data_IF_751051451849
#
_entry.id   IF_751051451849
#
_cell.length_a   1.000
_cell.length_b   1.000
_cell.length_c   1.000
_cell.angle_alpha   90.00
_cell.angle_beta   90.00
_cell.angle_gamma   90.00
#
_symmetry.space_group_name_H-M   'P 1'
#
loop_
_entity.id
_entity.type
_entity.pdbx_description
1 polymer ?
#
# COMPACT_ATOMS: atom_id res chain seq x y z
N UNK A 1 -1.60 -15.11 0.99
CA UNK A 1 -1.91 -15.46 2.18
C UNK A 1 -2.75 -14.72 3.19
N UNK A 2 -2.75 -14.35 4.37
CA UNK A 2 -4.04 -13.84 5.25
C UNK A 2 -5.03 -14.50 5.30
N UNK A 3 -5.97 -14.19 6.81
CA UNK A 3 -6.78 -15.14 7.19
C UNK A 3 -8.04 -15.25 6.99
N UNK A 4 -8.50 -15.80 7.41
CA UNK A 4 -10.16 -16.06 7.11
C UNK A 4 -11.48 -16.24 8.18
N UNK A 5 -12.40 -15.32 8.50
CA UNK A 5 -13.28 -15.64 8.99
C UNK A 5 -14.59 -14.67 8.40
N UNK A 6 -15.84 -14.69 8.07
CA UNK A 6 -16.91 -14.76 7.19
C UNK A 6 -18.03 -14.40 7.86
N UNK A 7 -18.79 -13.78 8.17
CA UNK A 7 -19.87 -12.99 8.41
C UNK A 7 -21.07 -12.65 7.49
N UNK A 8 -22.68 -12.59 6.97
CA UNK A 8 -23.80 -12.56 6.03
C UNK A 8 -24.40 -11.47 6.91
N UNK A 9 -25.55 -10.20 6.66
CA UNK A 9 -25.96 -10.18 5.71
C UNK A 9 -26.79 -8.85 5.55
N UNK A 10 -26.88 -8.47 4.34
CA UNK A 10 -28.56 -7.81 3.72
C UNK A 10 -29.28 -6.44 3.69
N UNK A 11 -29.52 -5.94 2.96
CA UNK A 11 -31.09 -4.74 3.14
C UNK A 11 -30.30 -3.45 3.45
N UNK A 12 -31.23 -2.58 2.19
CA UNK A 12 -31.82 -2.49 1.06
C UNK A 12 -31.79 -0.63 0.62
N UNK A 13 -32.29 -0.55 -0.88
CA UNK A 13 -31.98 1.01 -1.34
C UNK A 13 -33.14 1.63 -0.65
N UNK A 14 -33.15 3.16 -1.43
CA UNK A 14 -33.77 3.96 -2.14
C UNK A 14 -33.19 5.63 -2.19
N UNK A 15 -33.06 6.27 -3.33
CA UNK A 15 -33.82 7.39 -3.95
C UNK A 15 -34.73 8.23 -3.54
N UNK A 16 -34.98 9.24 -3.98
CA UNK A 16 -35.16 9.69 -5.46
C UNK A 16 -35.28 11.61 -5.40
N UNK A 17 -34.83 12.50 -6.63
CA UNK A 17 -35.48 13.42 -7.74
C UNK A 17 -35.21 14.79 -6.34
N UNK A 18 -35.78 16.18 -6.66
CA UNK A 18 -35.97 16.64 -7.73
C UNK A 18 -35.42 18.18 -7.72
N UNK A 19 -35.55 19.32 -8.07
CA UNK A 19 -34.79 19.81 -9.67
C UNK A 19 -35.28 21.03 -10.18
N UNK A 20 -34.69 21.66 -11.33
CA UNK A 20 -35.16 23.24 -12.06
C UNK A 20 -34.86 24.27 -11.03
N UNK A 21 -35.03 25.35 -11.75
CA UNK A 21 -33.90 26.01 -13.30
C UNK A 21 -34.33 27.26 -13.24
N UNK A 22 -33.10 28.11 -14.27
CA UNK A 22 -32.70 29.34 -14.41
C UNK A 22 -32.24 29.97 -15.55
N UNK A 23 -33.32 29.85 -16.74
CA UNK A 23 -32.26 30.37 -17.94
C UNK A 23 -32.77 32.03 -17.96
N UNK A 24 -31.39 33.00 -18.06
CA UNK A 24 -31.64 34.51 -19.17
C UNK A 24 -30.90 34.29 -20.03
N UNK A 25 -30.99 34.78 -20.83
CA UNK A 25 -30.34 35.35 -22.19
C UNK A 25 -29.65 36.87 -22.49
N UNK A 26 -28.91 36.84 -23.79
CA UNK A 26 -28.14 37.80 -24.39
C UNK A 26 -27.07 38.10 -23.48
N UNK A 27 -25.97 38.60 -24.22
CA UNK A 27 -25.64 38.73 -25.88
C UNK A 27 -24.81 37.97 -26.55
N UNK A 28 -25.14 37.13 -27.30
CA UNK A 28 -24.75 36.01 -28.22
C UNK A 28 -23.34 36.30 -28.97
N UNK A 29 -22.92 37.59 -30.19
CA UNK A 29 -21.92 36.98 -30.84
C UNK A 29 -20.66 37.47 -30.85
N UNK A 30 -20.14 38.20 -30.06
CA UNK A 30 -18.98 38.66 -29.57
C UNK A 30 -18.52 38.27 -28.64
N UNK A 31 -19.08 37.63 -27.50
CA UNK A 31 -18.88 36.93 -26.70
C UNK A 31 -18.73 35.20 -27.28
N UNK A 32 -19.12 34.90 -28.41
CA UNK A 32 -19.08 33.39 -28.87
C UNK A 32 -17.52 33.62 -29.80
N UNK A 33 -17.35 34.45 -30.31
CA UNK A 33 -15.91 34.69 -30.94
C UNK A 33 -14.45 34.99 -30.05
N UNK A 34 -14.60 35.30 -28.91
CA UNK A 34 -13.71 35.18 -27.58
C UNK A 34 -13.71 33.60 -27.24
N UNK A 35 -15.05 33.16 -26.77
CA UNK A 35 -15.31 31.74 -26.00
C UNK A 35 -14.68 30.36 -27.05
N UNK A 36 -14.93 30.81 -28.50
CA UNK A 36 -14.34 29.68 -29.56
C UNK A 36 -12.93 29.89 -29.51
N UNK A 37 -12.10 31.11 -29.56
CA UNK A 37 -10.71 31.30 -29.83
C UNK A 37 -10.31 30.43 -28.15
N UNK A 38 -10.76 31.20 -27.25
CA UNK A 38 -10.30 30.18 -25.89
C UNK A 38 -10.70 28.96 -25.91
N UNK A 39 -11.56 28.56 -26.57
CA UNK A 39 -11.97 27.12 -26.15
C UNK A 39 -11.14 26.21 -27.16
N UNK A 40 -10.74 26.36 -28.66
CA UNK A 40 -9.84 25.84 -29.64
C UNK A 40 -8.10 26.28 -28.45
N UNK A 41 -8.32 27.31 -28.32
CA UNK A 41 -6.79 27.26 -27.58
C UNK A 41 -6.11 26.21 -26.64
N UNK A 42 -7.64 26.37 -25.71
CA UNK A 42 -7.69 24.84 -24.33
C UNK A 42 -7.96 23.61 -24.82
N UNK A 43 -8.74 23.29 -25.90
CA UNK A 43 -8.60 22.22 -27.35
C UNK A 43 -6.83 21.71 -27.29
N UNK A 44 -6.50 22.92 -28.02
CA UNK A 44 -5.28 22.52 -28.39
C UNK A 44 -3.91 22.17 -27.52
N UNK A 45 -4.54 22.96 -26.63
CA UNK A 45 -2.96 22.80 -25.01
C UNK A 45 -3.77 21.80 -24.42
N UNK A 46 -5.31 20.99 -24.47
CA UNK A 46 -5.43 19.72 -24.03
C UNK A 46 -4.54 18.57 -24.94
N UNK A 47 -5.05 18.91 -25.99
CA UNK A 47 -4.29 17.73 -27.09
C UNK A 47 -2.94 17.41 -27.10
N UNK A 48 -2.20 18.89 -26.32
CA UNK A 48 -0.62 19.07 -26.86
C UNK A 48 -0.21 18.01 -25.41
N UNK A 49 -0.88 18.46 -24.53
CA UNK A 49 -0.68 17.28 -23.29
C UNK A 49 -0.89 16.03 -23.67
N UNK A 50 -1.91 16.03 -24.08
CA UNK A 50 -2.76 14.21 -24.97
C UNK A 50 -1.04 13.59 -25.60
N UNK A 51 -0.40 14.58 -26.21
CA UNK A 51 0.67 13.87 -27.29
C UNK A 51 2.16 13.56 -26.47
N UNK A 52 2.36 14.30 -25.51
CA UNK A 52 3.35 14.47 -24.51
C UNK A 52 4.28 12.92 -24.12
N UNK A 53 4.98 12.90 -24.50
CA UNK A 53 5.58 11.63 -24.32
C UNK A 53 6.51 11.59 -23.16
N UNK A 54 6.44 10.45 -22.46
CA UNK A 54 6.98 10.74 -21.04
C UNK A 54 8.32 11.00 -20.94
N UNK A 55 9.58 10.49 -21.75
CA UNK A 55 10.64 11.19 -22.12
C UNK A 55 10.82 11.01 -23.86
N UNK A 56 12.03 11.66 -23.58
CA UNK A 56 12.45 11.98 -25.51
C UNK A 56 12.81 10.29 -25.97
N UNK A 57 12.25 10.03 -27.04
CA UNK A 57 12.18 8.69 -27.53
C UNK A 57 11.38 7.43 -26.99
N UNK A 58 10.21 8.05 -25.94
CA UNK A 58 9.53 6.76 -25.33
C UNK A 58 8.02 6.76 -25.75
N UNK A 59 8.21 4.81 -25.71
CA UNK A 59 6.71 4.55 -26.97
C UNK A 59 5.59 5.21 -26.07
N UNK A 60 5.50 5.62 -24.73
CA UNK A 60 4.16 6.18 -24.14
C UNK A 60 4.11 7.61 -24.22
N UNK A 61 2.64 8.08 -23.42
CA UNK A 61 2.56 9.00 -23.48
C UNK A 61 2.39 9.31 -22.03
N UNK A 62 2.51 11.22 -21.19
CA UNK A 62 2.16 10.95 -19.86
C UNK A 62 0.07 11.13 -19.83
N UNK A 63 -0.52 10.89 -21.07
CA UNK A 63 -2.05 10.51 -21.13
C UNK A 63 -2.34 8.75 -21.15
N UNK A 64 -1.07 8.34 -21.95
CA UNK A 64 -1.52 7.00 -21.72
C UNK A 64 -0.99 6.26 -20.37
N UNK A 65 -0.29 6.99 -19.60
CA UNK A 65 0.16 6.55 -17.84
C UNK A 65 -0.62 6.88 -17.14
N UNK A 66 -1.59 7.95 -17.22
CA UNK A 66 -3.05 8.63 -16.50
C UNK A 66 -4.08 7.81 -16.99
N UNK A 67 -4.08 7.02 -18.13
CA UNK A 67 -5.26 6.63 -18.32
C UNK A 67 -4.89 4.90 -17.75
N UNK A 68 -3.49 4.62 -17.75
CA UNK A 68 -3.48 3.10 -17.58
C UNK A 68 -3.98 3.41 -15.86
N UNK A 69 -3.34 4.07 -15.01
CA UNK A 69 -3.50 4.42 -13.58
C UNK A 69 -4.34 4.63 -13.13
N UNK A 70 -5.56 5.25 -14.25
CA UNK A 70 -6.97 5.53 -14.17
C UNK A 70 -8.08 4.47 -13.94
N UNK A 71 -7.12 3.13 -15.14
CA UNK A 71 -8.05 1.83 -15.36
C UNK A 71 -7.87 0.97 -14.57
N UNK A 72 -6.83 1.14 -13.61
CA UNK A 72 -6.23 0.56 -12.15
C UNK A 72 -6.68 0.63 -11.36
N UNK A 73 -7.73 1.95 -10.85
CA UNK A 73 -8.00 2.47 -9.54
C UNK A 73 -9.61 2.33 -10.11
N UNK A 74 -9.83 2.26 -11.24
CA UNK A 74 -11.18 1.57 -11.64
C UNK A 74 -11.39 -0.21 -11.19
N UNK A 75 -10.21 -0.69 -11.26
CA UNK A 75 -10.73 -2.32 -11.23
C UNK A 75 -10.97 -2.24 -9.53
N UNK A 76 -10.04 -1.82 -8.96
CA UNK A 76 -9.75 -1.62 -7.26
C UNK A 76 -11.36 -1.29 -6.80
N UNK A 77 -11.60 -0.19 -7.62
CA UNK A 77 -13.10 0.46 -6.84
C UNK A 77 -13.97 -0.49 -7.49
N UNK A 78 -14.05 -1.28 -8.27
CA UNK A 78 -15.42 -2.23 -8.49
C UNK A 78 -14.97 -3.36 -7.74
N UNK A 79 -13.66 -3.95 -7.26
CA UNK A 79 -13.49 -5.14 -6.30
C UNK A 79 -14.02 -4.40 -4.90
N UNK A 80 -13.71 -3.11 -4.00
CA UNK A 80 -13.84 -3.00 -2.92
C UNK A 80 -15.69 -2.65 -2.96
N UNK A 81 -16.56 -2.27 -4.47
CA UNK A 81 -17.68 -2.59 -4.21
C UNK A 81 -18.71 -4.33 -4.19
N UNK A 82 -17.83 -5.04 -4.07
CA UNK A 82 -18.20 -6.28 -3.97
C UNK A 82 -18.16 -6.57 -2.31
N UNK A 83 -19.66 -7.26 -1.75
CA UNK A 83 -19.78 -7.79 -0.21
C UNK A 83 -18.79 -8.51 0.24
N UNK A 84 -18.62 -9.64 -0.46
CA UNK A 84 -17.88 -10.73 0.04
C UNK A 84 -16.17 -9.98 0.03
N UNK A 85 -15.67 -9.23 -1.00
CA UNK A 85 -14.70 -8.68 -0.40
C UNK A 85 -14.22 -7.33 0.34
N UNK A 86 -15.25 -6.58 0.84
CA UNK A 86 -15.13 -5.55 1.23
C UNK A 86 -15.37 -5.73 2.73
N UNK A 87 -16.14 -7.30 3.34
CA UNK A 87 -15.99 -7.58 3.81
C UNK A 87 -14.45 -8.36 5.01
N UNK A 88 -13.95 -8.83 3.73
CA UNK A 88 -12.56 -9.20 4.01
C UNK A 88 -11.62 -8.39 4.02
N UNK A 89 -11.51 -7.16 2.90
CA UNK A 89 -10.35 -6.48 2.82
C UNK A 89 -10.76 -4.86 2.85
N UNK A 90 -11.86 -4.73 4.00
CA UNK A 90 -12.70 -3.96 3.69
C UNK A 90 -11.68 -2.28 4.08
N UNK A 91 -10.68 -2.63 5.12
CA UNK A 91 -9.42 -1.63 5.94
C UNK A 91 -8.39 -1.53 4.79
N UNK A 92 -7.92 -2.36 3.72
CA UNK A 92 -7.15 -2.19 2.93
C UNK A 92 -7.50 -1.39 2.18
N UNK A 93 -8.97 -2.24 1.40
CA UNK A 93 -9.23 -1.36 0.15
C UNK A 93 -9.41 0.67 1.04
N UNK A 94 -9.35 0.60 2.24
CA UNK A 94 -9.45 2.35 2.75
C UNK A 94 -8.29 2.91 2.71
N UNK A 95 -6.96 1.94 2.82
CA UNK A 95 -5.81 2.31 2.88
C UNK A 95 -5.24 2.61 1.52
N UNK A 96 -5.92 1.97 0.54
CA UNK A 96 -5.44 1.99 -0.86
C UNK A 96 -6.36 3.41 -1.44
N UNK A 97 -7.25 3.40 -0.95
CA UNK A 97 -8.00 4.81 -2.07
C UNK A 97 -7.27 6.12 -1.09
N UNK A 98 -6.21 5.71 0.45
CA UNK A 98 -6.37 7.10 1.12
C UNK A 98 -5.08 6.85 0.89
N UNK A 99 -3.74 6.30 0.63
CA UNK A 99 -2.62 6.75 -0.03
C UNK A 99 -2.48 7.18 -1.33
N UNK A 100 -3.25 6.37 -2.05
CA UNK A 100 -3.69 7.19 -3.77
C UNK A 100 -4.40 8.72 -3.53
N UNK A 101 -5.13 9.04 -2.57
CA UNK A 101 -5.59 10.12 -2.81
C UNK A 101 -4.93 11.34 -2.12
N UNK A 102 -4.02 11.04 -1.10
CA UNK A 102 -3.14 11.96 -0.47
C UNK A 102 -1.78 12.66 -1.00
N UNK A 103 -1.15 11.56 -1.72
CA UNK A 103 0.18 11.74 -2.38
C UNK A 103 0.66 11.78 -3.42
N UNK A 104 -0.47 10.91 -4.25
CA UNK A 104 -0.08 10.78 -6.26
C UNK A 104 -0.18 12.56 -6.39
N UNK A 105 0.46 12.96 -7.84
CA UNK A 105 0.72 14.41 -8.01
C UNK A 105 -0.52 14.69 -8.90
N UNK A 106 -1.27 14.05 -9.73
CA UNK A 106 -2.29 13.62 -10.60
C UNK A 106 -3.64 14.20 -9.86
N UNK A 107 -4.42 15.36 -10.36
CA UNK A 107 -5.43 15.77 -9.07
C UNK A 107 -6.11 15.44 -9.74
N UNK A 108 -6.46 14.53 -10.88
CA UNK A 108 -8.03 13.78 -11.41
C UNK A 108 -8.00 12.84 -10.40
N UNK A 109 -6.29 12.12 -10.39
CA UNK A 109 -6.41 10.40 -9.68
C UNK A 109 -6.91 10.83 -8.28
N UNK A 110 -5.89 11.88 -7.18
CA UNK A 110 -6.71 12.49 -6.23
C UNK A 110 -7.96 12.41 -6.23
N UNK A 111 -8.82 13.05 -6.69
CA UNK A 111 -9.93 13.29 -5.84
C UNK A 111 -11.38 12.39 -6.83
N UNK A 112 -10.40 11.59 -7.69
CA UNK A 112 -11.20 10.42 -7.83
C UNK A 112 -11.21 9.25 -6.58
N UNK A 113 -9.58 9.21 -6.15
CA UNK A 113 -9.17 7.95 -5.32
C UNK A 113 -9.75 8.69 -4.08
N UNK A 114 -10.10 9.56 -3.53
CA UNK A 114 -10.93 10.28 -2.21
C UNK A 114 -12.34 9.88 -2.26
N UNK A 115 -12.51 10.17 -3.57
CA UNK A 115 -14.52 9.88 -3.59
C UNK A 115 -14.38 8.72 -3.47
N UNK A 116 -13.64 7.73 -3.51
CA UNK A 116 -13.96 6.30 -3.70
C UNK A 116 -13.67 5.61 -2.56
N UNK A 117 -12.59 6.26 -1.76
CA UNK A 117 -12.15 6.30 -0.37
C UNK A 117 -13.28 6.44 0.53
N UNK A 118 -13.64 7.82 0.57
CA UNK A 118 -14.68 8.78 1.57
C UNK A 118 -15.93 7.78 1.33
N UNK A 119 -16.55 7.26 0.63
CA UNK A 119 -17.57 6.27 0.53
C UNK A 119 -17.22 5.00 0.73
N UNK A 120 -16.14 3.99 0.77
CA UNK A 120 -16.11 3.23 1.41
C UNK A 120 -15.84 3.50 2.59
N UNK A 121 -15.19 4.31 3.28
CA UNK A 121 -15.08 4.92 4.69
C UNK A 121 -16.10 4.66 5.09
N UNK A 122 -17.46 5.38 4.98
CA UNK A 122 -19.15 5.48 5.26
C UNK A 122 -19.40 4.17 5.37
N UNK A 123 -19.12 3.24 4.43
CA UNK A 123 -19.69 1.85 4.15
C UNK A 123 -19.11 0.93 5.46
N UNK A 124 -17.64 1.05 5.86
CA UNK A 124 -16.84 0.30 6.77
C UNK A 124 -17.40 1.07 8.25
N UNK A 125 -17.44 2.39 8.41
CA UNK A 125 -17.88 3.35 9.93
C UNK A 125 -19.52 2.75 9.93
N UNK A 126 -20.43 2.28 9.17
CA UNK A 126 -22.02 1.30 8.87
C UNK A 126 -21.64 -0.03 9.45
N UNK A 127 -20.85 -0.84 9.23
CA UNK A 127 -20.65 -1.79 9.34
C UNK A 127 -19.93 -2.54 10.77
N UNK A 128 -18.72 -1.74 10.74
CA UNK A 128 -18.06 -1.61 11.83
C UNK A 128 -18.32 -0.34 13.00
N UNK A 129 -19.49 -0.59 14.05
CA UNK A 129 -20.41 0.76 14.34
C UNK A 129 -19.67 0.05 16.15
N UNK A 130 -19.46 -1.49 15.76
CA UNK A 130 -19.00 -1.32 17.51
C UNK A 130 -18.48 -2.70 16.77
N UNK A 131 -17.17 -2.94 18.12
CA UNK A 131 -16.19 -3.54 18.08
C UNK A 131 -17.25 -5.18 18.40
N UNK A 132 -17.22 -6.61 17.72
CA UNK A 132 -17.45 -7.58 18.28
C UNK A 132 -17.23 -8.08 19.90
N UNK A 133 -17.79 -8.95 20.80
CA UNK A 133 -17.57 -8.85 21.87
C UNK A 133 -16.51 -10.28 22.16
N UNK A 134 -16.34 -11.09 21.31
CA UNK A 134 -15.19 -11.72 20.97
C UNK A 134 -14.18 -11.55 19.87
N UNK A 135 -14.04 -9.96 20.01
CA UNK A 135 -12.90 -9.97 18.98
C UNK A 135 -11.80 -9.96 19.12
N UNK A 136 -10.49 -10.71 18.78
CA UNK A 136 -9.20 -11.64 19.00
C UNK A 136 -8.06 -9.90 18.61
N UNK A 137 -6.76 -10.37 18.71
CA UNK A 137 -5.88 -9.07 18.61
C UNK A 137 -6.04 -8.87 16.61
N UNK A 138 -6.23 -10.30 15.98
CA UNK A 138 -6.93 -9.73 14.40
C UNK A 138 -7.68 -8.92 14.13
N UNK A 139 -8.82 -9.08 14.73
CA UNK A 139 -10.00 -8.36 14.64
C UNK A 139 -9.84 -6.97 14.96
N UNK A 140 -8.94 -6.85 16.24
CA UNK A 140 -8.49 -5.48 16.43
C UNK A 140 -7.57 -4.26 15.45
N UNK A 141 -6.52 -5.75 14.59
CA UNK A 141 -5.68 -4.54 14.05
C UNK A 141 -6.77 -4.72 12.73
N UNK A 142 -7.19 -5.03 12.14
CA UNK A 142 -8.18 -5.17 11.22
C UNK A 142 -9.14 -3.54 11.78
N UNK A 143 -9.81 -3.38 12.65
CA UNK A 143 -10.24 -1.79 13.16
C UNK A 143 -9.45 -1.12 13.38
N UNK A 144 -8.52 -1.22 13.90
CA UNK A 144 -7.76 -0.14 13.99
C UNK A 144 -7.21 0.44 12.54
N UNK A 145 -6.50 -0.45 11.43
CA UNK A 145 -5.93 -0.35 9.98
C UNK A 145 -7.37 0.58 8.93
N UNK A 146 -8.37 -0.01 9.41
CA UNK A 146 -9.69 0.78 8.45
C UNK A 146 -9.71 1.85 9.13
N UNK A 147 -9.75 1.98 10.32
CA UNK A 147 -10.05 3.51 11.12
C UNK A 147 -9.33 4.56 11.25
N UNK A 148 -7.73 4.05 11.02
CA UNK A 148 -6.84 5.09 10.80
C UNK A 148 -7.26 5.30 9.10
N UNK A 149 -7.20 4.97 8.32
CA UNK A 149 -7.67 4.75 6.31
C UNK A 149 -8.82 5.94 6.98
N UNK A 150 -10.04 5.17 7.43
CA UNK A 150 -11.05 5.84 7.51
C UNK A 150 -11.08 7.25 8.21
N UNK A 151 -10.65 7.57 9.04
CA UNK A 151 -10.17 8.78 9.81
C UNK A 151 -8.88 9.88 8.74
N UNK A 152 -8.32 9.74 8.19
CA UNK A 152 -7.54 10.11 7.01
C UNK A 152 -8.59 10.13 6.11
N UNK A 153 -9.52 9.71 5.52
CA UNK A 153 -9.85 10.01 4.27
C UNK A 153 -11.12 11.24 4.80
N UNK A 154 -11.07 11.36 6.70
CA UNK A 154 -12.26 12.19 7.29
C UNK A 154 -13.29 12.10 7.16
N UNK A 155 -13.79 10.59 7.78
CA UNK A 155 -14.92 10.05 8.13
C UNK A 155 -14.43 9.28 10.04
N UNK A 156 -14.30 10.43 10.56
CA UNK A 156 -13.96 10.27 12.15
C UNK A 156 -15.13 9.50 12.71
N UNK A 157 -14.62 9.01 13.54
CA UNK A 157 -15.37 8.05 14.71
C UNK A 157 -14.36 7.85 16.48
N UNK A 158 -14.50 8.72 16.82
CA UNK A 158 -13.67 9.13 18.23
C UNK A 158 -13.92 8.30 19.35
N UNK A 159 -15.28 7.52 18.65
CA UNK A 159 -16.03 6.68 19.83
C UNK A 159 -15.36 5.30 19.41
N UNK A 160 -15.42 4.83 18.70
CA UNK A 160 -14.56 3.76 18.00
C UNK A 160 -12.53 3.68 18.70
N UNK A 161 -12.26 4.96 18.10
CA UNK A 161 -11.10 4.84 18.68
C UNK A 161 -10.73 4.97 20.35
N UNK A 162 -11.21 5.35 21.11
CA UNK A 162 -11.38 5.59 22.12
C UNK A 162 -12.02 3.83 23.16
N UNK A 163 -12.90 3.08 22.39
CA UNK A 163 -13.03 1.80 22.20
C UNK A 163 -11.47 0.59 22.04
N UNK A 164 -10.95 1.23 21.24
CA UNK A 164 -9.90 0.32 20.42
C UNK A 164 -8.34 0.52 21.33
N UNK A 165 -8.60 2.06 22.06
CA UNK A 165 -7.69 2.44 22.87
C UNK A 165 -7.49 1.37 24.24
N UNK A 166 -8.40 1.21 24.86
CA UNK A 166 -9.16 -0.16 25.86
C UNK A 166 -9.00 -1.07 25.61
N UNK A 167 -9.03 -1.57 24.18
CA UNK A 167 -9.27 -3.14 24.35
C UNK A 167 -8.02 -3.88 23.63
N UNK A 168 -7.21 -3.03 22.90
CA UNK A 168 -5.89 -3.26 22.66
C UNK A 168 -4.69 -3.57 23.38
N UNK A 169 -5.03 -3.39 24.66
CA UNK A 169 -3.81 -3.88 26.14
C UNK A 169 -4.67 -5.51 26.38
N UNK A 170 -5.62 -5.82 25.89
CA UNK A 170 -5.96 -7.32 26.22
C UNK A 170 -5.03 -8.00 25.80
N UNK A 171 -3.99 -7.99 24.50
CA UNK A 171 -3.24 -9.01 24.52
C UNK A 171 -2.26 -8.75 24.18
N UNK A 172 -1.40 -9.61 24.47
CA UNK A 172 0.04 -9.17 24.20
C UNK A 172 1.23 -9.27 23.17
N UNK A 173 1.82 -8.54 23.05
CA UNK A 173 2.59 -8.15 21.64
C UNK A 173 2.96 -9.56 21.15
N UNK A 174 3.02 -10.79 21.52
CA UNK A 174 3.25 -12.22 20.29
C UNK A 174 1.61 -12.25 19.73
N UNK A 175 0.80 -11.56 20.15
CA UNK A 175 -0.85 -12.34 19.21
C UNK A 175 -1.31 -10.98 18.54
N UNK A 176 -0.29 -9.81 18.69
CA UNK A 176 -0.50 -8.94 17.21
C UNK A 176 1.18 -9.23 16.10
N UNK A 177 2.11 -9.35 16.87
CA UNK A 177 3.48 -9.37 16.13
C UNK A 177 3.91 -10.52 15.59
N UNK A 178 3.66 -11.70 16.14
CA UNK A 178 4.08 -13.08 16.27
C UNK A 178 5.36 -13.46 17.18
N UNK A 179 5.92 -12.20 17.62
CA UNK A 179 6.86 -12.20 18.86
C UNK A 179 6.82 -10.80 20.10
N UNK A 180 7.63 -11.20 20.90
CA UNK A 180 7.84 -10.01 21.79
C UNK A 180 9.28 -9.49 21.61
N UNK A 181 9.06 -8.15 20.39
CA UNK A 181 10.25 -7.51 19.77
C UNK A 181 11.21 -6.83 21.24
N UNK A 182 11.05 -6.53 22.21
CA UNK A 182 10.98 -6.24 24.03
C UNK A 182 12.06 -7.53 23.58
N UNK A 183 11.99 -8.65 23.69
CA UNK A 183 12.90 -9.62 24.38
C UNK A 183 13.70 -10.47 23.63
N UNK A 184 13.08 -10.76 22.36
CA UNK A 184 13.50 -11.61 20.75
C UNK A 184 13.41 -10.65 19.51
N UNK A 185 14.46 -11.15 18.98
CA UNK A 185 14.80 -11.02 17.78
C UNK A 185 13.60 -11.42 16.37
N UNK A 186 13.22 -11.64 15.43
CA UNK A 186 12.80 -11.91 14.43
C UNK A 186 12.84 -13.41 14.58
N UNK A 187 11.43 -14.36 14.97
CA UNK A 187 11.86 -15.91 14.90
C UNK A 187 12.06 -16.25 13.48
N UNK A 188 12.49 -17.78 13.66
CA UNK A 188 12.45 -18.70 12.82
C UNK A 188 11.28 -20.06 12.83
N UNK A 189 10.78 -20.31 13.57
CA UNK A 189 9.21 -20.94 13.95
C UNK A 189 7.92 -20.73 14.14
N UNK A 190 8.37 -19.51 13.28
CA UNK A 190 6.32 -19.17 13.03
C UNK A 190 5.66 -19.94 11.76
N UNK A 191 4.89 -20.73 12.26
CA UNK A 191 4.44 -21.75 11.14
C UNK A 191 3.33 -20.78 10.17
N UNK A 192 3.77 -20.97 8.89
CA UNK A 192 2.30 -20.30 7.83
C UNK A 192 1.08 -21.12 7.96
N UNK A 193 0.46 -20.58 7.76
CA UNK A 193 -1.18 -21.45 7.67
C UNK A 193 -1.26 -22.33 6.85
N UNK A 194 -1.34 -23.26 6.92
CA UNK A 194 -1.65 -24.83 6.57
C UNK A 194 -2.07 -24.98 5.15
N UNK A 195 -1.14 -25.33 4.16
CA UNK A 195 -1.67 -24.81 2.82
C UNK A 195 -2.40 -26.07 2.21
N UNK A 196 -2.99 -26.91 2.98
CA UNK A 196 -4.16 -28.23 2.58
C UNK A 196 -5.00 -27.86 2.95
N UNK A 197 -5.69 -27.36 4.13
CA UNK A 197 -6.67 -27.14 5.31
C UNK A 197 -7.16 -25.64 5.69
N UNK A 198 -6.14 -24.88 5.64
CA UNK A 198 -6.17 -23.30 5.83
C UNK A 198 -6.10 -23.09 7.33
N UNK A 199 -6.25 -24.52 8.19
CA UNK A 199 -5.57 -23.90 9.72
C UNK A 199 -4.18 -23.02 10.06
N UNK A 200 -4.66 -22.03 10.87
CA UNK A 200 -3.79 -21.84 11.95
C UNK A 200 -2.72 -22.64 12.65
N UNK A 201 -1.68 -22.32 13.40
CA UNK A 201 -1.04 -22.92 14.34
C UNK A 201 -0.51 -22.12 14.92
N UNK A 202 -0.10 -23.18 16.36
CA UNK A 202 0.92 -22.01 17.49
C UNK A 202 2.04 -22.01 16.83
N UNK A 203 2.96 -21.62 17.03
CA UNK A 203 4.57 -20.93 17.26
C UNK A 203 5.20 -22.43 17.86
N UNK A 204 6.33 -22.52 16.86
CA UNK A 204 6.98 -23.89 17.32
C UNK A 204 6.19 -25.38 16.55
N UNK A 205 4.79 -25.01 16.27
CA UNK A 205 4.19 -26.39 15.33
C UNK A 205 5.29 -26.46 14.12
N UNK A 206 5.27 -28.18 13.96
CA UNK A 206 6.11 -28.38 12.57
C UNK A 206 4.77 -29.16 12.11
N UNK A 207 3.98 -29.68 12.38
CA UNK A 207 2.98 -30.08 11.54
C UNK A 207 1.67 -29.80 12.22
N UNK A 208 0.91 -29.21 10.95
CA UNK A 208 -0.90 -29.62 10.90
C UNK A 208 -1.42 -30.20 12.44
N UNK A 209 -2.37 -28.86 13.28
CA UNK A 209 -3.12 -30.01 14.97
C UNK A 209 -4.45 -30.46 14.13
N UNK A 210 -4.63 -30.24 12.54
CA UNK A 210 -6.01 -30.87 11.81
C UNK A 210 -5.68 -31.63 11.14
N UNK A 211 -5.13 -31.34 9.53
CA UNK A 211 -4.81 -32.47 8.80
C UNK A 211 -2.95 -33.13 9.13
N UNK A 212 -2.46 -32.94 9.97
CA UNK A 212 -0.77 -33.95 10.44
C UNK A 212 -0.15 -33.60 9.58
N UNK A 213 -0.24 -32.94 8.45
CA UNK A 213 0.56 -32.81 7.04
C UNK A 213 2.13 -31.65 8.01
N UNK A 214 2.99 -31.94 7.29
CA UNK A 214 4.10 -30.59 7.89
C UNK A 214 3.64 -29.15 7.69
N UNK A 215 4.04 -28.51 8.07
CA UNK A 215 3.76 -26.85 7.72
C UNK A 215 5.26 -26.23 7.20
N UNK A 216 4.92 -25.52 6.45
CA UNK A 216 6.17 -24.21 5.69
C UNK A 216 5.98 -22.98 6.81
N UNK A 217 7.53 -22.82 7.59
CA UNK A 217 7.72 -21.66 8.43
C UNK A 217 7.58 -20.44 7.67
N UNK A 218 6.90 -19.39 8.44
CA UNK A 218 7.48 -18.04 7.63
C UNK A 218 8.62 -17.59 7.35
N UNK A 219 9.10 -16.68 6.73
CA UNK A 219 10.54 -15.96 6.63
C UNK A 219 11.19 -15.19 8.05
N UNK A 220 12.05 -14.81 8.40
CA UNK A 220 12.33 -14.40 9.01
C UNK A 220 11.73 -12.56 8.95
N UNK A 221 11.59 -12.31 7.43
CA UNK A 221 11.46 -10.97 6.54
C UNK A 221 9.80 -10.76 7.14
N UNK A 222 9.24 -11.76 6.76
CA UNK A 222 7.79 -12.27 6.21
C UNK A 222 7.05 -11.63 8.04
N UNK A 223 7.88 -12.12 8.76
CA UNK A 223 7.41 -12.23 10.32
C UNK A 223 7.46 -10.76 11.17
N UNK A 224 8.95 -10.17 10.05
CA UNK A 224 9.09 -8.90 10.87
C UNK A 224 8.59 -7.90 10.26
N UNK A 225 8.36 -7.98 9.05
CA UNK A 225 7.27 -6.74 7.84
C UNK A 225 5.90 -6.70 8.27
N UNK A 226 5.32 -8.29 8.74
CA UNK A 226 3.81 -8.06 9.33
C UNK A 226 4.28 -6.86 10.94
N UNK A 227 5.07 -7.64 11.59
CA UNK A 227 5.15 -7.01 12.75
C UNK A 227 5.29 -5.57 12.66
N UNK A 228 6.64 -4.92 11.97
CA UNK A 228 6.61 -3.65 11.45
C UNK A 228 5.40 -3.18 10.80
N UNK A 229 4.67 -3.19 10.28
CA UNK A 229 3.35 -2.88 9.37
C UNK A 229 2.23 -2.30 10.98
N UNK A 230 2.06 -3.73 11.34
CA UNK A 230 0.72 -3.51 12.51
C UNK A 230 1.55 -2.54 14.25
N UNK A 231 2.98 -2.44 14.30
CA UNK A 231 3.19 -1.44 14.91
C UNK A 231 3.26 0.28 14.91
N UNK A 232 3.83 0.01 13.41
CA UNK A 232 3.44 1.55 12.57
C UNK A 232 2.06 2.14 12.32
N UNK A 233 1.19 1.00 12.26
CA UNK A 233 -0.14 1.77 11.80
C UNK A 233 -0.72 1.89 13.62
N UNK A 234 -0.28 0.93 14.77
CA UNK A 234 -0.90 1.47 15.66
C UNK A 234 -0.68 2.84 16.70
N UNK A 235 1.03 2.80 16.37
CA UNK A 235 1.66 4.04 16.74
C UNK A 235 1.00 5.54 16.01
N UNK A 236 0.87 5.27 14.61
CA UNK A 236 0.23 6.28 13.85
C UNK A 236 -1.12 6.55 14.31
N UNK A 237 -2.02 5.88 14.58
CA UNK A 237 -3.36 5.44 14.81
C UNK A 237 -3.43 6.44 16.62
N UNK A 238 -2.60 6.13 16.96
CA UNK A 238 -2.51 6.20 18.75
C UNK A 238 -2.77 4.61 19.38
N UNK A 239 -3.05 3.66 18.80
CA UNK A 239 -3.55 2.00 19.58
C UNK A 239 -2.16 1.73 19.51
N UNK A 240 -1.48 1.00 20.69
CA UNK A 240 -0.39 0.25 20.76
C UNK A 240 -1.12 -0.84 20.44
N UNK A 241 -0.84 -1.56 19.32
CA UNK A 241 -0.53 -2.87 19.11
C UNK A 241 0.43 -3.63 19.87
N UNK A 242 0.42 -4.12 20.76
CA UNK A 242 1.48 -4.95 21.70
C UNK A 242 2.86 -4.51 21.66
N UNK A 243 3.40 -3.44 21.10
CA UNK A 243 4.59 -2.68 20.84
C UNK A 243 4.82 -1.29 20.10
N UNK A 244 5.66 -0.53 20.29
CA UNK A 244 5.79 0.53 19.69
C UNK A 244 6.60 0.11 18.20
N UNK A 245 6.42 0.84 17.13
CA UNK A 245 7.21 0.73 16.10
C UNK A 245 8.70 0.88 15.96
N UNK A 246 9.58 1.82 16.75
CA UNK A 246 10.76 1.79 17.43
C UNK A 246 11.34 0.50 18.04
N UNK A 247 10.48 -0.35 18.39
CA UNK A 247 10.96 -1.53 19.71
C UNK A 247 11.02 -2.92 18.50
N UNK A 248 10.06 -2.62 17.24
CA UNK A 248 10.30 -3.70 15.88
C UNK A 248 11.32 -3.10 15.00
N UNK A 249 11.56 -2.00 14.76
CA UNK A 249 12.57 -1.31 14.32
C UNK A 249 13.66 -1.71 14.34
N UNK A 250 14.23 -1.73 15.69
CA UNK A 250 15.77 -1.98 15.96
C UNK A 250 16.16 -3.42 15.82
N UNK A 251 15.21 -3.63 15.40
CA UNK A 251 16.23 -5.39 14.93
C UNK A 251 16.23 -5.66 13.48
N UNK A 252 16.08 -4.44 12.50
CA UNK A 252 16.15 -4.42 11.22
C UNK A 252 17.68 -5.01 11.42
N UNK A 253 19.23 -4.58 11.83
CA UNK A 253 20.82 -4.71 11.53
C UNK A 253 20.65 -6.26 11.69
N UNK A 254 19.37 -7.42 11.74
CA UNK A 254 20.03 -8.96 12.39
C UNK A 254 19.33 -9.17 10.58
N UNK A 255 18.59 -8.53 9.91
CA UNK A 255 17.84 -8.89 8.47
C UNK A 255 18.52 -8.23 7.58
N UNK A 256 20.16 -8.08 7.91
CA UNK A 256 20.69 -7.65 6.81
C UNK A 256 22.02 -8.75 7.40
N UNK A 257 22.70 -8.96 5.89
CA UNK A 257 22.63 -8.10 4.61
C UNK A 257 21.60 -9.53 3.85
N UNK A 258 21.09 -8.45 2.86
CA UNK A 258 19.86 -9.20 2.35
C UNK A 258 20.42 -10.51 1.42
N UNK A 259 19.44 -10.79 0.69
CA UNK A 259 19.69 -12.39 -0.29
C UNK A 259 20.04 -11.58 -1.50
N UNK A 260 21.30 -12.23 -2.03
CA UNK A 260 21.63 -11.40 -3.66
C UNK A 260 21.26 -12.30 -4.56
N UNK A 261 20.30 -13.03 -4.32
CA UNK A 261 19.73 -13.77 -5.62
C UNK A 261 18.44 -13.55 -5.68
N UNK A 262 17.88 -13.08 -6.86
CA UNK A 262 16.86 -12.97 -7.02
C UNK A 262 15.56 -14.54 -7.16
N UNK A 263 15.66 -15.28 -5.87
CA UNK A 263 14.93 -16.61 -5.78
C UNK A 263 14.64 -17.24 -4.53
N UNK A 264 13.24 -17.64 -4.87
CA UNK A 264 12.61 -17.94 -3.79
C UNK A 264 12.12 -17.24 -2.58
N UNK A 265 11.37 -17.49 -1.88
CA UNK A 265 10.13 -16.88 -0.65
C UNK A 265 11.34 -15.60 0.15
N UNK A 266 12.29 -16.12 0.52
CA UNK A 266 13.23 -15.39 0.99
C UNK A 266 13.90 -14.22 0.31
N UNK A 267 14.05 -14.10 -1.03
CA UNK A 267 14.36 -12.90 -2.02
C UNK A 267 13.07 -11.99 -1.82
N UNK A 268 11.78 -13.03 -2.07
CA UNK A 268 10.58 -11.92 -2.46
C UNK A 268 10.10 -11.08 -0.89
N UNK A 269 10.05 -11.58 0.05
CA UNK A 269 9.65 -11.48 1.69
C UNK A 269 11.12 -10.57 1.65
N UNK A 270 12.29 -10.42 1.19
CA UNK A 270 13.40 -9.22 1.58
C UNK A 270 12.56 -8.03 0.72
N UNK A 271 12.31 -8.24 -0.65
CA UNK A 271 11.81 -6.92 -1.09
C UNK A 271 10.57 -6.03 -0.67
N UNK A 272 10.00 -7.17 0.17
CA UNK A 272 8.34 -6.92 0.98
C UNK A 272 9.20 -5.54 2.25
N UNK A 273 9.78 -6.80 2.80
CA UNK A 273 10.34 -5.94 4.37
C UNK A 273 11.43 -4.05 3.63
N UNK A 274 12.00 -4.73 3.13
CA UNK A 274 12.99 -3.12 2.34
C UNK A 274 11.51 -2.03 2.61
N UNK A 275 10.61 -2.42 1.10
CA UNK A 275 10.00 -1.50 0.88
C UNK A 275 8.81 -0.96 2.10
N UNK A 276 8.51 -1.98 3.20
CA UNK A 276 7.65 -1.24 4.22
C UNK A 276 8.62 -0.61 5.08
N UNK A 277 9.98 -1.07 5.37
CA UNK A 277 10.96 -0.04 6.04
C UNK A 277 10.71 1.53 5.31
N UNK A 278 10.37 1.58 3.67
CA UNK A 278 10.75 2.80 3.23
C UNK A 278 9.45 3.50 3.46
N UNK A 279 7.93 2.92 3.53
CA UNK A 279 7.11 3.28 3.29
C UNK A 279 6.15 3.72 5.07
N UNK A 280 6.95 2.63 6.05
CA UNK A 280 6.52 3.11 7.12
C UNK A 280 7.82 4.43 8.00
N UNK A 281 8.84 4.32 7.41
CA UNK A 281 9.29 5.21 7.60
C UNK A 281 9.32 7.10 6.64
N UNK A 282 8.88 6.69 5.89
CA UNK A 282 8.38 7.85 4.70
C UNK A 282 6.54 8.49 4.76
N UNK A 283 5.76 7.51 5.98
CA UNK A 283 4.78 7.93 6.01
C UNK A 283 3.70 7.50 4.98
N UNK A 284 4.06 6.09 4.10
CA UNK A 284 3.41 5.67 2.95
C UNK A 284 3.59 7.47 1.97
N UNK A 285 4.42 7.16 1.40
CA UNK A 285 4.95 8.50 0.51
C UNK A 285 4.63 9.86 0.46
N UNK A 286 4.37 10.18 1.79
CA UNK A 286 4.41 11.68 2.33
C UNK A 286 5.68 12.66 2.26
N UNK A 287 6.78 11.85 2.50
CA UNK A 287 8.16 12.23 2.45
C UNK A 287 9.14 11.65 1.42
N UNK A 288 9.98 12.29 0.89
CA UNK A 288 11.13 11.46 0.72
C UNK A 288 12.38 11.07 1.99
N UNK A 289 13.07 10.11 1.61
CA UNK A 289 14.09 9.77 2.14
C UNK A 289 15.46 9.95 1.65
N UNK A 290 16.23 9.84 2.51
CA UNK A 290 17.57 9.98 2.29
C UNK A 290 17.86 9.09 1.94
N UNK A 291 18.97 8.50 0.85
CA UNK A 291 19.71 7.05 1.20
C UNK A 291 20.70 6.83 1.77
N UNK A 292 21.08 7.68 2.31
CA UNK A 292 22.04 7.84 3.32
C UNK A 292 21.94 6.97 4.38
N UNK A 293 20.46 7.44 4.70
CA UNK A 293 20.05 6.44 6.29
C UNK A 293 19.53 5.42 5.67
N UNK A 294 19.35 4.79 4.64
CA UNK A 294 18.90 3.30 4.51
C UNK A 294 19.93 2.47 3.24
N UNK A 295 21.29 2.69 3.26
CA UNK A 295 22.39 2.06 2.03
C UNK A 295 22.28 1.23 1.69
N UNK A 296 21.74 0.54 3.01
CA UNK A 296 21.85 -1.13 1.95
C UNK A 296 20.11 -1.74 1.37
N UNK A 297 19.31 -0.99 2.07
CA UNK A 297 17.90 -0.99 1.23
C UNK A 297 18.13 -0.87 -0.05
N UNK A 298 18.32 1.06 -0.48
CA UNK A 298 18.55 1.71 -1.32
C UNK A 298 19.42 0.68 -2.35
N UNK A 299 20.59 0.49 -1.89
CA UNK A 299 21.43 -0.64 -3.25
C UNK A 299 21.12 -1.96 -3.51
N UNK A 300 20.39 -2.15 -2.38
CA UNK A 300 19.57 -3.74 -3.04
C UNK A 300 18.26 -3.63 -3.72
N UNK A 301 17.52 -2.43 -3.63
CA UNK A 301 16.57 -2.07 -4.68
C UNK A 301 16.72 -2.02 -5.86
N UNK A 302 17.96 -0.67 -5.89
CA UNK A 302 18.84 -0.35 -7.39
C UNK A 302 19.52 -1.89 -7.70
N UNK A 303 20.14 -2.72 -7.19
CA UNK A 303 20.23 -4.04 -8.03
C UNK A 303 19.44 -4.64 -8.32
N UNK A 304 18.28 -4.90 -7.91
CA UNK A 304 16.94 -6.01 -8.15
C UNK A 304 15.80 -5.43 -8.97
N UNK A 305 16.04 -3.89 -9.19
CA UNK A 305 14.77 -3.48 -10.11
C UNK A 305 14.70 -4.34 -11.64
N UNK A 306 15.61 -4.91 -12.08
CA UNK A 306 15.58 -5.35 -13.20
C UNK A 306 14.95 -6.81 -13.46
N UNK A 307 15.51 -7.80 -12.11
CA UNK A 307 14.59 -9.00 -11.43
C UNK A 307 13.29 -9.04 -11.30
N UNK A 308 12.55 -7.86 -10.89
CA UNK A 308 11.16 -7.67 -11.13
C UNK A 308 10.75 -7.97 -12.47
N UNK A 309 11.31 -7.22 -13.13
CA UNK A 309 11.07 -7.27 -14.49
C UNK A 309 11.06 -8.69 -15.53
N UNK A 310 12.12 -9.05 -14.79
CA UNK A 310 12.30 -10.51 -15.77
C UNK A 310 11.72 -11.32 -15.51
N UNK A 311 11.14 -11.48 -13.99
CA UNK A 311 10.15 -12.37 -13.07
C UNK A 311 9.07 -12.14 -13.57
N UNK A 312 8.17 -11.12 -14.01
CA UNK A 312 7.08 -10.41 -14.59
C UNK A 312 6.30 -9.85 -13.06
N UNK A 313 7.16 -10.33 -12.12
CA UNK A 313 6.07 -9.92 -11.00
C UNK A 313 5.54 -8.51 -10.50
N UNK A 314 4.68 -8.19 -11.19
CA UNK A 314 4.04 -6.99 -11.46
C UNK A 314 3.50 -6.61 -9.42
N UNK A 315 3.65 -7.16 -8.56
CA UNK A 315 3.14 -7.17 -6.85
C UNK A 315 4.74 -6.37 -6.37
N UNK A 316 6.14 -7.50 -6.47
CA UNK A 316 7.30 -7.00 -6.07
C UNK A 316 8.16 -5.84 -7.05
N UNK A 317 7.27 -5.68 -8.18
CA UNK A 317 8.03 -4.28 -9.24
C UNK A 317 7.72 -3.31 -8.37
N UNK A 318 6.29 -3.42 -8.40
CA UNK A 318 5.53 -2.08 -7.95
C UNK A 318 6.30 -1.52 -6.46
N UNK A 319 6.38 -2.53 -5.56
CA UNK A 319 7.31 -2.26 -4.40
C UNK A 319 8.62 -1.79 -4.32
N UNK A 320 9.29 -2.40 -5.47
CA UNK A 320 10.91 -1.45 -5.51
C UNK A 320 10.66 -0.84 -6.93
N UNK A 321 10.19 -0.42 -7.32
CA UNK A 321 9.77 1.32 -8.19
C UNK A 321 9.08 2.10 -7.49
N UNK A 322 8.28 1.86 -6.27
CA UNK A 322 7.61 3.13 -5.60
C UNK A 322 8.71 3.54 -4.59
N UNK A 323 9.27 2.37 -3.63
CA UNK A 323 10.55 2.47 -2.97
C UNK A 323 11.47 3.22 -3.41
N UNK A 324 12.20 2.99 -4.74
CA UNK A 324 12.90 3.55 -5.09
C UNK A 324 12.62 5.29 -5.67
N UNK A 325 11.30 5.54 -5.67
CA UNK A 325 10.80 7.24 -5.66
C UNK A 325 11.37 7.98 -4.53
N UNK A 326 11.09 7.38 -3.30
CA UNK A 326 10.71 7.71 -2.11
C UNK A 326 12.77 7.83 -1.62
N UNK A 327 13.60 7.55 -2.12
CA UNK A 327 14.60 7.47 -2.56
C UNK A 327 15.29 8.44 -3.15
N UNK A 328 14.00 9.61 -4.12
CA UNK A 328 14.90 10.27 -5.14
C UNK A 328 14.75 10.08 -6.61
N UNK A 329 14.91 8.52 -6.69
CA UNK A 329 14.93 8.43 -8.22
C UNK A 329 14.40 8.29 -9.34
N UNK A 330 14.65 9.41 -10.71
CA UNK A 330 13.31 10.16 -11.11
C UNK A 330 13.45 9.08 -12.21
N UNK A 331 12.86 9.24 -13.33
CA UNK A 331 12.59 8.86 -14.66
C UNK A 331 13.42 9.33 -15.63
N UNK A 332 14.68 9.62 -14.86
CA UNK A 332 15.94 9.81 -15.79
C UNK A 332 16.68 8.55 -15.99
N UNK A 333 16.19 7.60 -14.80
CA UNK A 333 17.10 6.34 -14.59
C UNK A 333 15.99 5.46 -15.09
N UNK A 334 17.71 4.76 -16.12
CA UNK A 334 16.79 3.44 -17.35
C UNK A 334 16.20 2.39 -17.03
N UNK A 335 16.40 1.67 -16.14
CA UNK A 335 15.88 0.65 -14.99
C UNK A 335 14.56 1.25 -14.38
N UNK A 336 14.48 2.41 -13.88
CA UNK A 336 12.73 2.91 -14.14
C UNK A 336 12.17 3.06 -15.16
N UNK A 337 12.56 3.36 -16.03
CA UNK A 337 12.11 3.25 -17.70
C UNK A 337 11.47 1.99 -17.93
N UNK A 338 12.11 1.18 -18.16
CA UNK A 338 12.03 -0.25 -18.81
C UNK A 338 10.89 -0.49 -17.80
N UNK A 339 10.74 -0.75 -16.42
CA UNK A 339 9.82 -0.94 -15.40
C UNK A 339 8.70 -0.36 -15.91
N UNK A 340 8.39 1.10 -15.85
CA UNK A 340 7.54 2.12 -16.62
C UNK A 340 6.83 1.43 -17.95
N UNK A 341 7.75 1.00 -18.86
CA UNK A 341 7.33 0.21 -20.09
C UNK A 341 6.65 -0.90 -20.11
N UNK A 342 7.37 -1.70 -19.12
CA UNK A 342 6.94 -2.81 -18.95
C UNK A 342 5.65 -2.86 -18.17
N UNK A 343 5.14 -1.72 -17.11
CA UNK A 343 3.57 -1.86 -16.96
C UNK A 343 2.53 -1.17 -17.57
N UNK A 344 3.34 -0.44 -18.70
CA UNK A 344 2.34 0.75 -19.74
C UNK A 344 2.20 -0.88 -20.84
N UNK A 345 3.27 -1.65 -20.76
CA UNK A 345 2.66 -2.68 -22.17
C UNK A 345 1.88 -3.91 -21.25
N UNK A 346 1.95 -4.13 -20.29
CA UNK A 346 1.11 -5.42 -19.85
C UNK A 346 0.02 -5.18 -18.96
N UNK A 347 -1.00 -4.28 -18.86
CA UNK A 347 -2.18 -4.02 -18.08
C UNK A 347 -3.05 -4.59 -18.71
N UNK A 348 -3.59 -5.44 -17.45
CA UNK A 348 -4.70 -6.37 -18.83
C UNK A 348 -5.91 -6.24 -19.15
N UNK A 349 -6.84 -6.70 -19.46
CA UNK A 349 -8.39 -5.73 -20.45
C UNK A 349 -9.11 -5.15 -19.59
N UNK A 350 -9.44 -5.98 -18.35
CA UNK A 350 -10.34 -4.91 -17.07
C UNK A 350 -9.79 -3.75 -16.69
N UNK A 351 -8.49 -4.04 -16.55
CA UNK A 351 -7.72 -2.65 -16.09
C UNK A 351 -6.94 -3.01 -14.79
N UNK A 352 -7.13 -4.37 -14.64
CA UNK A 352 -5.61 -4.97 -13.78
C UNK A 352 -4.01 -5.02 -13.92
N UNK A 353 -3.32 -5.41 -13.08
CA UNK A 353 -2.27 -5.84 -13.51
C UNK A 353 -2.32 -7.48 -12.33
N UNK A 354 -1.05 -8.03 -12.72
CA UNK A 354 -0.87 -9.16 -12.25
C UNK A 354 -1.88 -10.47 -13.45
N UNK A 355 -1.55 -12.01 -12.38
CA UNK A 355 -2.53 -12.85 -12.76
C UNK A 355 -4.08 -12.16 -13.02
N UNK A 356 -4.92 -12.95 -13.89
CA UNK A 356 -6.27 -12.37 -14.02
C UNK A 356 -6.95 -13.77 -13.67
N UNK A 357 -6.09 -14.98 -13.31
CA UNK A 357 -6.89 -16.09 -12.89
C UNK A 357 -7.08 -16.78 -11.37
N UNK A 358 -6.00 -15.82 -10.32
CA UNK A 358 -5.99 -15.40 -9.32
C UNK A 358 -7.38 -16.30 -8.75
N UNK A 359 -7.61 -16.99 -7.65
CA UNK A 359 -8.89 -17.09 -7.21
C UNK A 359 -9.11 -16.03 -6.23
N UNK A 360 -8.24 -15.88 -5.26
CA UNK A 360 -8.40 -14.73 -4.19
C UNK A 360 -8.71 -13.15 -4.76
N UNK A 361 -9.00 -12.13 -4.54
CA UNK A 361 -9.53 -10.66 -5.12
C UNK A 361 -7.99 -9.89 -4.54
N UNK A 362 -7.43 -10.39 -3.50
CA UNK A 362 -6.31 -9.78 -3.42
C UNK A 362 -5.38 -9.86 -3.71
N UNK A 363 -5.01 -10.75 -4.56
CA UNK A 363 -3.60 -11.04 -5.31
C UNK A 363 -4.25 -10.80 -6.51
N UNK A 364 -5.11 -9.91 -7.01
CA UNK A 364 -5.23 -9.47 -8.26
C UNK A 364 -5.56 -7.99 -7.97
N UNK A 365 -5.97 -7.30 -6.96
CA UNK A 365 -6.33 -5.98 -6.82
C UNK A 365 -4.38 -5.15 -5.78
N UNK A 366 -4.09 -6.13 -4.99
CA UNK A 366 -2.79 -5.47 -4.57
C UNK A 366 -1.84 -5.36 -5.70
N UNK A 367 -1.28 -6.21 -6.52
CA UNK A 367 -0.30 -6.30 -7.73
C UNK A 367 -1.05 -5.23 -8.83
N UNK A 368 -2.59 -4.43 -8.51
CA UNK A 368 -2.59 -3.74 -9.86
C UNK A 368 -2.63 -2.07 -8.77
N UNK A 369 -2.55 -2.10 -7.02
CA UNK A 369 -2.43 -0.93 -6.21
C UNK A 369 -1.02 -0.60 -6.54
N UNK A 370 -0.11 -1.74 -6.36
CA UNK A 370 1.67 -1.50 -6.44
C UNK A 370 1.81 -1.01 -7.99
N UNK A 371 1.06 -1.56 -8.63
CA UNK A 371 1.36 -1.29 -10.30
C UNK A 371 0.85 0.28 -10.79
N UNK A 372 0.24 0.73 -10.01
CA UNK A 372 -0.47 2.33 -9.74
C UNK A 372 0.67 3.20 -9.10
N UNK A 373 1.00 2.68 -7.95
CA UNK A 373 1.99 3.76 -6.90
C UNK A 373 3.17 3.58 -7.90
N UNK A 374 4.01 2.08 -8.79
CA UNK A 374 5.15 2.17 -9.04
C UNK A 374 5.04 3.49 -10.48
N UNK A 375 3.75 3.37 -11.23
CA UNK A 375 3.30 4.27 -12.53
C UNK A 375 3.49 6.00 -11.83
N UNK A 376 3.14 5.96 -10.75
CA UNK A 376 2.84 7.43 -10.08
C UNK A 376 3.78 8.37 -9.88
N UNK A 377 3.85 9.83 -9.66
CA UNK A 377 4.43 10.44 -9.47
C UNK A 377 4.34 11.26 -8.13
N UNK A 378 4.69 11.64 -7.34
CA UNK A 378 4.07 12.14 -5.75
C UNK A 378 4.28 13.46 -6.10
N UNK A 379 3.50 14.40 -4.54
CA UNK A 379 3.68 15.19 -3.84
C UNK A 379 3.98 14.93 -2.82
N UNK A 380 5.22 14.98 -2.86
CA UNK A 380 5.95 14.84 -1.67
C UNK A 380 6.19 16.27 -0.82
N UNK A 381 5.82 16.22 0.63
CA UNK A 381 5.98 17.19 1.70
C UNK A 381 7.20 17.69 1.46
N UNK A 382 8.28 17.38 1.51
CA UNK A 382 9.75 17.50 1.68
C UNK A 382 10.55 16.34 1.77
N UNK A 383 11.63 16.54 2.39
CA UNK A 383 12.39 14.95 2.91
C UNK A 383 12.44 15.24 4.57
N UNK A 384 12.21 13.88 4.59
CA UNK A 384 12.04 13.34 6.25
C UNK A 384 11.60 12.30 6.61
N UNK A 385 11.57 11.79 7.88
CA UNK A 385 10.50 10.63 8.38
C UNK A 385 9.75 10.65 9.68
N UNK A 386 8.99 10.26 9.40
CA UNK A 386 7.87 10.06 9.92
C UNK A 386 7.81 9.45 11.39
N UNK A 387 9.08 8.97 11.71
CA UNK A 387 9.37 9.04 12.81
C UNK A 387 10.91 9.92 12.87
N UNK A 388 11.00 11.16 13.15
CA UNK A 388 12.00 11.59 13.17
C UNK A 388 13.29 11.51 14.70
N UNK A 389 12.85 10.92 15.40
CA UNK A 389 13.01 10.93 17.01
C UNK A 389 14.51 9.52 16.62
N UNK A 390 13.98 8.49 14.99
CA UNK A 390 14.49 7.56 15.19
C UNK A 390 16.20 7.98 14.22
N UNK A 391 16.12 9.11 13.42
CA UNK A 391 17.13 9.39 12.43
C UNK A 391 18.51 9.44 13.43
N UNK A 392 18.69 9.34 14.60
CA UNK A 392 20.53 8.87 14.85
C UNK A 392 20.51 7.45 14.90
N UNK A 393 19.67 6.51 15.11
CA UNK A 393 19.91 4.95 15.25
C UNK A 393 20.34 4.89 13.58
N UNK A 394 19.69 5.64 12.75
CA UNK A 394 19.70 4.95 11.22
C UNK A 394 21.08 5.56 10.93
N UNK A 395 21.02 6.71 11.23
CA UNK A 395 22.87 7.54 11.12
C UNK A 395 23.66 6.30 11.21
N UNK A 396 23.94 5.59 13.14
CA UNK A 396 24.67 5.35 13.37
C UNK A 396 24.85 3.52 12.46
N UNK A 397 23.61 2.89 12.31
CA UNK A 397 23.49 1.57 11.33
C UNK A 397 24.38 1.86 9.95
N UNK A 398 23.79 3.37 8.97
CA UNK A 398 24.50 3.59 7.97
C UNK A 398 25.88 3.54 7.93
N UNK A 399 26.58 4.31 8.58
CA UNK A 399 28.42 3.83 9.18
C UNK A 399 28.43 2.61 9.47
N UNK A 400 28.06 1.92 10.10
CA UNK A 400 28.09 0.50 10.44
C UNK A 400 28.64 -0.46 8.85
N UNK A 401 27.29 0.30 8.13
CA UNK A 401 27.43 -0.45 6.84
C UNK A 401 28.93 -0.29 6.27
N UNK A 402 29.07 1.15 6.01
CA UNK A 402 29.80 1.66 5.13
C UNK A 402 31.36 1.21 5.67
N UNK A 403 31.69 1.38 7.33
CA UNK A 403 32.33 0.60 7.78
C UNK A 403 32.64 -1.11 7.46
N UNK A 404 31.66 -1.12 6.95
CA UNK A 404 32.13 -2.82 6.81
C UNK A 404 32.50 -3.36 5.89
N UNK A 405 31.70 -2.31 4.57
CA UNK A 405 32.51 -2.20 3.19
C UNK A 405 33.17 -1.76 2.80
N UNK A 406 34.41 -1.07 3.57
CA UNK A 406 36.11 -0.78 3.46
C UNK A 406 36.88 -1.32 4.22
N UNK A 407 36.47 -2.86 4.16
CA UNK A 407 37.30 -3.41 5.37
C UNK A 407 37.60 -4.90 4.00
#
# INVERSE_FOLDING_TARGET
MYSKTIMHSNILRLSLLLALAGTCLSPAHSAQASRAATRTRAKAQVAAARSRPLWPGARFTEAARARAIRRGLRFIYRTALGRANFDRYGDDYLWCFYTISATVDDPVVQRTAQRMGVERARLWRRLHRTLPDDADAATIEDYVSGSDAADSLGVRDEQMKQTLERVAGRFPARDYLSFDPLSEPPPTDVPDECAYDGAQNPRGAKVCRVCHRPLQMKTRYDVWYDALITAYTGDRYGVMLGAHYADVLKWLPTLRPYPVHARGEDFYDSVYAIAHIVYTLNDYNQAQLSPRLLPAEYEFLRAHLRDGVALKDTDMLGEMMDSLRAFGVTEDDPDLRAAIEFYLTHQNRDGSWGDTDEADIYDRYHPTWNAIDGLSRYRWRGTGLSHPELKPLLEQWAEQVESRQAR
#
